data_IF_270162482405
#
_entry.id   IF_270162482405
#
_cell.length_a   1.000
_cell.length_b   1.000
_cell.length_c   1.000
_cell.angle_alpha   90.00
_cell.angle_beta   90.00
_cell.angle_gamma   90.00
#
_symmetry.space_group_name_H-M   'P 1'
#
loop_
_entity.id
_entity.type
_entity.pdbx_description
1 polymer ?
#
# COMPACT_ATOMS: atom_id res chain seq x y z
N UNK A 1 51.10 -2.73 -36.41
CA UNK A 1 49.61 -1.96 -36.92
C UNK A 1 49.57 -1.11 -36.10
N UNK A 2 49.62 0.03 -36.62
CA UNK A 2 49.26 1.89 -35.56
C UNK A 2 47.97 1.54 -35.43
N UNK A 3 46.95 1.85 -34.58
CA UNK A 3 46.20 1.83 -34.40
C UNK A 3 45.46 3.69 -34.38
N UNK A 4 45.20 4.32 -35.38
CA UNK A 4 45.21 5.73 -35.13
C UNK A 4 43.72 6.03 -34.82
N UNK A 5 43.94 6.45 -33.23
CA UNK A 5 42.84 6.96 -32.76
C UNK A 5 42.14 8.44 -32.89
N UNK A 6 41.01 8.30 -33.74
CA UNK A 6 40.74 9.80 -34.44
C UNK A 6 40.02 10.64 -33.41
N UNK A 7 40.58 11.97 -32.67
CA UNK A 7 40.25 12.66 -31.87
C UNK A 7 38.87 13.17 -32.18
N UNK A 8 37.58 13.19 -31.41
CA UNK A 8 36.53 14.11 -31.51
C UNK A 8 36.96 15.36 -31.96
N UNK A 9 36.33 16.09 -32.94
CA UNK A 9 36.54 17.75 -32.86
C UNK A 9 35.66 18.32 -31.78
N UNK A 10 36.52 19.00 -30.87
CA UNK A 10 35.87 19.79 -29.52
C UNK A 10 34.53 20.53 -29.86
N UNK A 11 33.33 20.37 -29.09
CA UNK A 11 32.17 20.94 -28.89
C UNK A 11 32.91 22.10 -28.35
N UNK A 12 32.09 23.37 -29.00
CA UNK A 12 32.33 24.81 -28.73
C UNK A 12 31.90 25.37 -27.53
N UNK A 13 32.43 25.60 -26.59
CA UNK A 13 31.72 26.28 -25.83
C UNK A 13 30.50 26.97 -25.29
N UNK A 14 30.15 27.94 -26.33
CA UNK A 14 29.18 27.82 -26.67
C UNK A 14 27.90 27.37 -27.11
N UNK A 15 28.19 26.04 -27.73
CA UNK A 15 27.33 25.01 -28.52
C UNK A 15 27.04 24.24 -26.82
N UNK A 16 27.97 24.06 -26.36
CA UNK A 16 27.56 23.30 -24.79
C UNK A 16 26.87 24.20 -24.06
N UNK A 17 26.79 25.47 -23.82
CA UNK A 17 26.15 26.70 -22.67
C UNK A 17 24.26 26.53 -23.24
N UNK A 18 24.04 26.77 -24.86
CA UNK A 18 23.12 27.00 -25.64
C UNK A 18 22.37 25.76 -24.73
N UNK A 19 23.09 24.16 -25.28
CA UNK A 19 22.44 23.07 -24.71
C UNK A 19 21.60 22.84 -23.49
N UNK A 20 22.24 23.25 -22.89
CA UNK A 20 22.28 23.26 -21.08
C UNK A 20 20.85 24.45 -20.54
N UNK A 21 21.18 25.15 -21.15
CA UNK A 21 20.23 26.54 -20.99
C UNK A 21 18.59 25.88 -21.29
N UNK A 22 18.77 25.29 -22.60
CA UNK A 22 17.44 24.18 -23.07
C UNK A 22 16.80 23.81 -22.33
N UNK A 23 17.66 22.72 -21.92
CA UNK A 23 17.82 21.48 -21.01
C UNK A 23 17.32 22.16 -19.77
N UNK A 24 17.54 23.32 -18.88
CA UNK A 24 16.91 23.81 -18.25
C UNK A 24 15.83 24.13 -17.90
N UNK A 25 15.40 24.48 -19.10
CA UNK A 25 13.96 25.05 -19.48
C UNK A 25 12.84 23.83 -19.73
N UNK A 26 13.24 22.57 -20.52
CA UNK A 26 12.76 22.13 -20.59
C UNK A 26 12.45 20.70 -19.49
N UNK A 27 13.12 20.82 -18.66
CA UNK A 27 13.28 20.12 -17.41
C UNK A 27 12.03 21.10 -16.40
N UNK A 28 12.21 22.08 -16.28
CA UNK A 28 11.57 23.14 -15.44
C UNK A 28 9.64 22.89 -16.06
N UNK A 29 9.35 22.65 -17.33
CA UNK A 29 8.38 22.67 -17.99
C UNK A 29 7.67 21.27 -17.31
N UNK A 30 8.42 20.33 -17.50
CA UNK A 30 8.20 18.54 -16.99
C UNK A 30 7.69 18.68 -15.70
N UNK A 31 8.47 18.80 -14.99
CA UNK A 31 8.12 19.00 -13.44
C UNK A 31 6.98 20.02 -12.63
N UNK A 32 6.17 20.84 -13.90
CA UNK A 32 4.77 21.29 -12.99
C UNK A 32 3.80 20.27 -13.85
N UNK A 33 4.49 19.73 -15.08
CA UNK A 33 3.08 18.73 -15.54
C UNK A 33 2.95 17.49 -14.49
N UNK A 34 3.99 17.03 -14.01
CA UNK A 34 3.78 16.40 -13.60
C UNK A 34 3.71 16.21 -11.92
N UNK A 35 2.46 15.70 -11.16
CA UNK A 35 2.16 15.87 -9.89
C UNK A 35 3.03 14.68 -8.86
N UNK A 36 4.19 14.95 -8.53
CA UNK A 36 5.19 13.93 -7.87
C UNK A 36 4.55 13.61 -6.59
N UNK A 37 3.27 14.73 -6.14
CA UNK A 37 2.82 14.39 -5.02
C UNK A 37 1.55 13.02 -5.04
N UNK A 38 0.95 13.08 -6.01
CA UNK A 38 0.30 12.00 -6.39
C UNK A 38 1.00 10.70 -7.09
N UNK A 39 2.56 10.90 -7.33
CA UNK A 39 2.84 9.41 -7.83
C UNK A 39 3.56 8.99 -6.64
N UNK A 40 3.45 9.49 -5.45
CA UNK A 40 4.35 8.96 -4.08
C UNK A 40 3.12 8.29 -3.68
N UNK A 41 1.55 9.42 -3.83
CA UNK A 41 0.56 8.58 -3.23
C UNK A 41 0.27 7.74 -3.65
N UNK A 42 0.16 7.05 -4.87
CA UNK A 42 -0.09 5.87 -5.16
C UNK A 42 0.97 4.96 -5.18
N UNK A 43 1.77 5.16 -5.13
CA UNK A 43 3.25 4.26 -5.10
C UNK A 43 2.87 3.62 -3.25
N UNK A 44 2.20 4.68 -2.10
CA UNK A 44 2.26 4.62 -0.76
C UNK A 44 1.07 3.55 -0.88
N UNK A 45 -0.02 3.76 -1.94
CA UNK A 45 -1.67 3.06 -1.73
C UNK A 45 -1.29 2.08 -2.29
N UNK A 46 -0.45 1.59 -3.71
CA UNK A 46 0.03 0.24 -3.95
C UNK A 46 0.74 -0.88 -2.86
N UNK A 47 1.28 -0.31 -1.84
CA UNK A 47 2.33 -1.23 -0.79
C UNK A 47 1.19 -1.15 0.22
N UNK A 48 -0.21 -0.26 0.34
CA UNK A 48 -1.07 -0.69 1.71
C UNK A 48 -1.89 -1.68 0.65
N UNK A 49 -2.31 -1.73 -0.30
CA UNK A 49 -2.92 -3.13 -0.73
C UNK A 49 -2.33 -4.20 -1.20
N UNK A 50 -0.82 -4.20 -1.26
CA UNK A 50 -0.23 -5.51 -1.00
C UNK A 50 0.01 -5.67 0.15
N UNK A 51 0.17 -5.19 1.68
CA UNK A 51 -0.24 -5.31 3.26
C UNK A 51 -1.25 -6.11 3.06
N UNK A 52 -2.47 -5.37 2.93
CA UNK A 52 -3.48 -5.72 3.85
C UNK A 52 -4.18 -7.27 2.70
N UNK A 53 -3.66 -7.56 1.34
CA UNK A 53 -3.92 -8.54 1.00
C UNK A 53 -2.79 -10.17 1.53
N UNK A 54 -1.68 -9.51 2.06
CA UNK A 54 -1.26 -10.00 3.22
C UNK A 54 -1.16 -10.70 4.03
N UNK A 55 -1.95 -9.43 5.13
CA UNK A 55 -2.80 -9.41 5.86
C UNK A 55 -3.73 -10.40 6.01
N UNK A 56 -4.54 -10.11 4.93
CA UNK A 56 -5.98 -11.20 4.75
C UNK A 56 -5.35 -12.60 4.75
N UNK A 57 -4.82 -12.72 3.92
CA UNK A 57 -3.92 -14.17 3.51
C UNK A 57 -3.36 -14.88 5.21
N UNK A 58 -2.74 -13.89 5.79
CA UNK A 58 -2.11 -14.68 7.31
C UNK A 58 -3.49 -14.97 8.09
N UNK A 59 -4.38 -14.18 8.26
CA UNK A 59 -5.52 -14.11 8.81
C UNK A 59 -6.41 -15.58 8.31
N UNK A 60 -6.57 -15.76 7.05
CA UNK A 60 -6.96 -17.09 6.97
C UNK A 60 -6.04 -18.18 7.00
N UNK A 61 -5.24 -18.15 6.74
CA UNK A 61 -4.16 -19.49 7.07
C UNK A 61 -3.98 -19.92 8.85
N UNK A 62 -3.94 -18.84 9.72
CA UNK A 62 -3.95 -18.86 10.94
C UNK A 62 -5.81 -19.40 11.14
N UNK A 63 -6.73 -18.89 10.49
CA UNK A 63 -7.95 -19.61 10.74
C UNK A 63 -8.10 -21.24 10.39
N UNK A 64 -7.46 -21.11 9.42
CA UNK A 64 -7.83 -22.78 9.11
C UNK A 64 -6.30 -23.98 9.89
N UNK A 65 -5.52 -23.20 10.59
CA UNK A 65 -4.45 -23.43 11.25
C UNK A 65 -4.88 -23.49 12.81
N UNK A 66 -5.82 -22.87 13.27
CA UNK A 66 -6.19 -23.04 14.48
C UNK A 66 -7.75 -23.35 14.71
N UNK A 67 -8.41 -24.23 14.22
CA UNK A 67 -9.63 -24.91 14.46
C UNK A 67 -10.83 -23.65 14.10
N UNK A 68 -10.30 -22.99 12.83
CA UNK A 68 -11.17 -22.13 12.75
C UNK A 68 -11.70 -21.06 13.87
N UNK A 69 -10.81 -20.75 14.36
CA UNK A 69 -10.66 -19.69 14.88
C UNK A 69 -9.89 -18.51 14.57
N UNK A 70 -10.52 -17.39 14.61
CA UNK A 70 -9.45 -15.97 14.64
C UNK A 70 -8.48 -15.54 15.40
N UNK A 71 -7.92 -15.11 14.59
CA UNK A 71 -6.39 -14.17 15.87
C UNK A 71 -7.56 -13.40 16.93
N UNK A 72 -8.35 -12.57 16.92
CA UNK A 72 -8.90 -11.79 17.80
C UNK A 72 -9.81 -12.77 18.67
N UNK A 73 -9.95 -13.98 18.65
CA UNK A 73 -10.45 -14.68 19.12
C UNK A 73 -9.76 -15.81 19.77
N UNK A 74 -8.74 -15.70 19.89
CA UNK A 74 -7.54 -16.29 20.42
C UNK A 74 -6.94 -15.92 21.57
N UNK A 75 -6.77 -14.62 21.60
CA UNK A 75 -6.52 -13.62 22.79
C UNK A 75 -7.16 -12.86 23.77
N UNK A 76 -6.86 -12.73 24.49
CA UNK A 76 -7.89 -12.39 26.09
C UNK A 76 -7.54 -10.81 25.56
N UNK A 77 -8.87 -9.92 26.09
CA UNK A 77 -8.58 -8.48 25.77
C UNK A 77 -8.53 -8.16 24.25
N UNK A 78 -8.75 -8.96 23.33
CA UNK A 78 -8.77 -8.38 21.95
C UNK A 78 -10.25 -7.98 21.41
N UNK A 79 -10.48 -6.96 21.18
CA UNK A 79 -11.72 -6.46 20.24
C UNK A 79 -11.94 -7.34 18.87
N UNK A 80 -13.00 -8.06 18.91
CA UNK A 80 -13.46 -8.74 17.45
C UNK A 80 -13.48 -7.36 16.74
N UNK A 81 -13.43 -7.56 15.80
CA UNK A 81 -14.07 -6.87 14.90
C UNK A 81 -15.58 -6.66 14.44
N UNK A 82 -16.34 -6.08 14.63
CA UNK A 82 -17.94 -6.21 14.44
C UNK A 82 -18.28 -6.63 13.31
N UNK A 83 -19.51 -7.88 13.52
CA UNK A 83 -20.22 -8.00 12.08
C UNK A 83 -20.80 -7.12 11.13
N UNK A 84 -20.97 -6.14 12.01
CA UNK A 84 -21.34 -4.77 10.57
C UNK A 84 -20.75 -3.68 11.01
N UNK A 85 -19.33 -3.56 11.50
CA UNK A 85 -18.63 -2.72 11.60
C UNK A 85 -17.06 -2.19 10.84
N UNK A 86 -17.01 -1.27 11.23
CA UNK A 86 -15.16 -1.32 10.97
C UNK A 86 -15.04 -0.88 12.70
N UNK A 87 -13.20 -2.06 12.51
CA UNK A 87 -12.54 -1.87 13.74
C UNK A 87 -11.26 -1.70 12.92
N UNK A 88 -9.92 -0.90 13.77
CA UNK A 88 -8.54 -0.64 13.10
C UNK A 88 -7.80 -1.83 13.61
N UNK A 89 -7.01 -2.38 12.84
CA UNK A 89 -6.30 -3.75 13.14
C UNK A 89 -5.53 -3.25 14.42
N UNK A 90 -5.56 -3.94 15.32
CA UNK A 90 -5.15 -3.92 16.90
C UNK A 90 -3.51 -4.15 16.92
N UNK A 91 -2.24 -4.25 17.64
CA UNK A 91 -1.54 -4.44 18.20
C UNK A 91 -1.58 -5.90 18.96
N UNK A 92 -2.76 -6.32 19.54
CA UNK A 92 -2.95 -7.35 20.78
C UNK A 92 -3.07 -8.37 19.64
N UNK A 93 -3.74 -8.56 18.66
CA UNK A 93 -4.23 -9.87 17.84
C UNK A 93 -3.13 -9.93 16.63
N UNK A 94 -2.62 -9.03 16.13
CA UNK A 94 -1.23 -8.74 15.27
C UNK A 94 -0.03 -9.28 15.73
N UNK A 95 -0.06 -9.21 17.15
CA UNK A 95 1.13 -9.93 17.66
C UNK A 95 1.10 -11.26 17.93
N UNK A 96 -0.41 -11.86 18.07
CA UNK A 96 -0.43 -13.22 17.93
C UNK A 96 0.16 -14.09 16.49
N UNK A 97 -0.35 -13.32 15.45
CA UNK A 97 -0.13 -13.66 14.29
C UNK A 97 1.53 -13.82 13.82
N UNK A 98 2.10 -12.53 14.52
CA UNK A 98 3.95 -12.61 14.75
C UNK A 98 4.26 -13.96 15.26
N UNK A 99 3.78 -14.18 16.13
CA UNK A 99 4.13 -14.91 17.59
C UNK A 99 4.23 -16.40 16.71
N UNK A 100 3.29 -16.89 16.23
CA UNK A 100 2.70 -17.69 15.09
C UNK A 100 3.39 -18.10 14.27
N UNK A 101 4.01 -17.09 13.77
CA UNK A 101 5.15 -16.98 12.21
C UNK A 101 4.27 -16.40 10.98
N UNK A 102 3.22 -16.16 11.17
CA UNK A 102 2.09 -16.26 9.91
C UNK A 102 2.02 -14.70 9.35
N UNK A 103 3.09 -13.91 10.01
CA UNK A 103 3.43 -12.29 9.15
C UNK A 103 4.56 -12.15 10.06
N UNK A 104 5.54 -11.54 9.57
CA UNK A 104 6.55 -10.80 9.64
C UNK A 104 6.47 -9.43 10.84
N UNK A 105 7.47 -9.67 11.84
CA UNK A 105 7.45 -8.75 13.22
C UNK A 105 7.89 -7.29 12.21
N UNK A 106 8.36 -7.24 11.22
CA UNK A 106 8.25 -6.05 10.14
C UNK A 106 7.23 -5.43 10.35
N UNK A 107 6.20 -6.33 9.49
CA UNK A 107 4.96 -5.75 9.61
C UNK A 107 4.43 -5.21 10.38
N UNK A 108 4.42 -5.52 11.85
CA UNK A 108 3.76 -5.26 12.96
C UNK A 108 4.83 -3.93 13.60
N UNK A 109 5.70 -4.19 13.60
CA UNK A 109 6.61 -2.80 13.91
C UNK A 109 6.36 -1.32 12.83
N UNK A 110 6.50 -1.48 11.54
CA UNK A 110 6.65 -0.80 10.32
C UNK A 110 5.67 0.42 10.11
N UNK A 111 4.46 -0.75 9.80
CA UNK A 111 3.29 -0.16 8.99
C UNK A 111 2.67 0.69 9.99
N UNK A 112 1.84 2.26 10.25
CA UNK A 112 1.01 2.90 10.80
C UNK A 112 -0.57 1.71 10.67
N UNK A 113 -0.61 0.82 11.84
CA UNK A 113 -1.17 -0.54 12.05
C UNK A 113 -2.99 -0.01 11.48
N UNK A 114 -2.82 1.05 12.37
CA UNK A 114 -4.13 2.10 12.84
C UNK A 114 -4.70 2.37 11.18
N UNK A 115 -3.99 2.22 9.99
CA UNK A 115 -4.49 3.03 8.89
C UNK A 115 -5.10 1.79 8.42
N UNK A 116 -5.20 0.57 9.04
CA UNK A 116 -5.90 -0.46 8.36
C UNK A 116 -7.23 -0.92 9.24
N UNK A 117 -8.43 -1.40 9.10
CA UNK A 117 -9.36 -1.11 9.15
C UNK A 117 -9.83 -2.78 9.00
N UNK A 118 -9.68 -3.60 9.91
CA UNK A 118 -10.73 -4.58 9.67
C UNK A 118 -11.93 -4.86 10.02
N UNK A 119 -12.81 -5.46 9.28
CA UNK A 119 -14.52 -5.40 8.50
C UNK A 119 -14.92 -6.89 8.62
N UNK A 120 -16.40 -7.51 8.74
CA UNK A 120 -16.80 -8.39 8.19
C UNK A 120 -17.99 -8.10 7.16
N UNK A 121 -18.52 -8.84 6.79
CA UNK A 121 -19.58 -8.80 6.25
C UNK A 121 -20.45 -9.80 7.04
N UNK A 122 -21.81 -9.79 6.21
CA UNK A 122 -23.09 -10.70 7.19
C UNK A 122 -22.89 -12.30 6.85
N UNK A 123 -21.96 -12.13 5.84
CA UNK A 123 -21.36 -14.29 5.82
C UNK A 123 -19.92 -14.58 6.72
N UNK A 124 -19.88 -13.46 7.27
CA UNK A 124 -18.28 -13.51 8.47
C UNK A 124 -17.39 -13.67 7.92
N UNK A 125 -17.46 -13.01 6.52
CA UNK A 125 -15.89 -13.08 5.58
C UNK A 125 -15.58 -12.05 5.86
N UNK A 126 -14.12 -12.10 6.30
CA UNK A 126 -12.95 -10.96 6.45
C UNK A 126 -12.81 -10.29 5.54
N UNK A 127 -12.58 -8.89 5.76
CA UNK A 127 -12.25 -7.79 4.55
C UNK A 127 -11.70 -7.15 5.55
N UNK A 128 -10.14 -6.71 4.87
CA UNK A 128 -8.87 -5.55 4.98
C UNK A 128 -8.92 -4.38 4.59
N UNK A 129 -9.64 -3.27 4.75
CA UNK A 129 -9.25 -2.17 4.39
C UNK A 129 -8.58 -1.05 4.30
N UNK A 130 -8.46 -0.26 3.76
CA UNK A 130 -7.09 1.14 3.97
C UNK A 130 -7.84 2.39 3.32
N UNK A 131 -7.59 3.42 3.84
CA UNK A 131 -7.77 4.78 3.23
C UNK A 131 -6.86 5.09 2.15
N UNK A 132 -7.07 5.28 0.71
CA UNK A 132 -5.84 5.89 -0.16
C UNK A 132 -5.63 6.69 0.22
N UNK A 133 -4.51 7.49 -0.26
CA UNK A 133 -3.82 8.67 0.16
C UNK A 133 -3.97 9.77 -1.89
N UNK A 134 -3.99 8.64 -2.79
CA UNK A 134 -4.10 9.02 -4.06
C UNK A 134 -5.31 9.51 -5.09
N UNK A 135 -5.59 10.13 -5.63
CA UNK A 135 -6.77 10.77 -5.89
C UNK A 135 -7.26 9.23 -7.05
N UNK A 136 -6.51 8.57 -7.74
CA UNK A 136 -6.46 7.30 -8.24
C UNK A 136 -7.20 6.21 -7.84
N UNK A 137 -7.00 5.95 -6.46
CA UNK A 137 -7.31 4.76 -5.88
C UNK A 137 -8.48 4.77 -5.37
N UNK A 138 -8.91 6.43 -4.79
CA UNK A 138 -10.22 7.33 -4.24
C UNK A 138 -11.42 6.77 -5.53
N UNK A 139 -10.86 6.60 -6.77
CA UNK A 139 -12.03 6.32 -7.35
C UNK A 139 -12.94 5.43 -7.72
N UNK A 140 -11.48 3.95 -7.33
CA UNK A 140 -11.69 2.68 -7.47
C UNK A 140 -12.49 2.32 -6.02
N UNK A 141 -12.24 3.21 -4.87
CA UNK A 141 -12.71 2.56 -3.71
C UNK A 141 -14.53 2.54 -3.71
N UNK A 142 -15.09 3.09 -4.39
CA UNK A 142 -16.71 3.00 -4.59
C UNK A 142 -17.02 1.71 -5.46
N UNK A 143 -15.77 0.77 -6.12
CA UNK A 143 -16.13 -0.74 -6.86
C UNK A 143 -15.98 -1.66 -5.81
N UNK A 144 -14.52 -1.25 -4.60
CA UNK A 144 -14.09 -1.88 -4.45
C UNK A 144 -14.89 -2.19 -2.16
N UNK A 145 -15.85 -2.40 -2.76
CA UNK A 145 -16.92 -2.25 -1.20
C UNK A 145 -17.75 -3.18 -1.15
N UNK A 146 -17.76 -4.25 -1.87
CA UNK A 146 -18.56 -5.07 -1.83
C UNK A 146 -18.49 -5.86 -0.68
N UNK A 147 -19.31 -6.25 -0.29
CA UNK A 147 -19.52 -6.88 1.52
C UNK A 147 -18.85 -6.30 2.65
N UNK A 148 -17.57 -5.50 2.62
CA UNK A 148 -17.00 -4.83 3.96
C UNK A 148 -18.28 -3.87 4.54
N UNK A 149 -18.11 -4.11 5.98
CA UNK A 149 -19.20 -2.50 6.68
C UNK A 149 -18.50 -1.08 6.61
N UNK A 150 -17.14 -0.96 5.85
CA UNK A 150 -16.62 0.03 5.37
C UNK A 150 -17.31 1.00 4.58
N UNK A 151 -17.38 2.64 4.67
CA UNK A 151 -18.42 3.67 4.22
C UNK A 151 -17.59 3.41 2.51
N UNK A 152 -18.60 3.27 1.48
CA UNK A 152 -18.17 2.88 0.34
C UNK A 152 -17.41 4.46 -0.59
N UNK A 153 -16.68 4.25 -1.26
CA UNK A 153 -15.81 5.30 -1.46
C UNK A 153 -15.42 6.09 -0.81
N UNK A 154 -14.92 5.66 0.10
CA UNK A 154 -13.63 5.98 1.36
C UNK A 154 -12.75 5.15 1.78
N UNK A 155 -12.85 3.93 1.44
CA UNK A 155 -11.82 2.86 1.49
C UNK A 155 -12.01 1.84 0.52
N UNK A 156 -10.89 1.30 -0.02
CA UNK A 156 -10.46 0.62 -0.49
C UNK A 156 -10.52 -0.77 0.70
N UNK A 157 -11.11 -2.07 0.21
CA UNK A 157 -11.61 -3.38 0.85
C UNK A 157 -10.54 -4.68 -0.21
N UNK A 158 -9.95 -5.56 1.37
CA UNK A 158 -9.68 -6.77 0.32
C UNK A 158 -10.21 -8.02 1.05
N UNK A 159 -10.97 -9.35 0.23
CA UNK A 159 -10.87 -9.08 -0.88
C UNK A 159 -12.33 -8.19 -1.25
N UNK A 160 -12.23 -8.15 -2.80
CA UNK A 160 -13.34 -6.56 -3.65
C UNK A 160 -14.06 -7.25 -3.56
#
# INVERSE_FOLDING_TARGET
MLLRMKFFKGLTLIEVSIVIAILAILAGVILVTLNPKEQTGKARDGTKKTDSAALLSAVNRYFVSYNGVYPWGSVSNCSAPSSNGASTVSSCWLNRLVAVGEVDSSFASGSNISSFIVTLDSSSVVHICFVPASQAFLSQAYQNSSGASATPGTHICVPE
#
